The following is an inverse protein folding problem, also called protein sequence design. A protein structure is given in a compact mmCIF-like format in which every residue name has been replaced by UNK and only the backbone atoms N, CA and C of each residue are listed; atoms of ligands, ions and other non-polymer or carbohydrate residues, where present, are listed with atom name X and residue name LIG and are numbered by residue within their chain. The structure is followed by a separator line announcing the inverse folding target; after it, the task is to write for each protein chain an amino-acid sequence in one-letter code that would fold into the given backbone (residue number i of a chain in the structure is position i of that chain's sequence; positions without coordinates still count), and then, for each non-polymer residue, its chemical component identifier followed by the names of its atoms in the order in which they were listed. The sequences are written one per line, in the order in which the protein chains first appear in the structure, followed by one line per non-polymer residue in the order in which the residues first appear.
data_IF_261105871197
#
_entry.id   IF_261105871197
#
_cell.length_a   1.000
_cell.length_b   1.000
_cell.length_c   1.000
_cell.angle_alpha   90.00
_cell.angle_beta   90.00
_cell.angle_gamma   90.00
#
_symmetry.space_group_name_H-M   'P 1'
#
loop_
_entity.id
_entity.type
_entity.pdbx_description
1 polymer ?
#
# COMPACT_ATOMS: atom_id res chain seq x y z
N UNK A 1 -9.95 -1.76 0.42
CA UNK A 1 -8.27 -2.11 -0.13
C UNK A 1 -8.35 -3.15 1.32
N UNK A 2 -7.43 -4.46 0.95
CA UNK A 2 -7.09 -4.91 1.38
C UNK A 2 -6.19 -4.81 1.95
N UNK A 3 -5.23 -4.98 3.38
CA UNK A 3 -3.87 -4.37 3.67
C UNK A 3 -3.46 -5.80 4.04
N UNK A 4 -2.16 -6.59 3.27
CA UNK A 4 -1.78 -7.94 3.20
C UNK A 4 -0.53 -7.21 3.96
N UNK A 5 -0.04 -8.43 5.09
CA UNK A 5 1.44 -7.85 5.76
C UNK A 5 2.00 -9.27 5.68
N UNK A 6 2.94 -8.97 4.35
CA UNK A 6 4.12 -9.95 4.16
C UNK A 6 5.64 -9.76 5.36
N UNK A 7 6.44 -10.80 5.46
CA UNK A 7 7.47 -10.88 5.70
C UNK A 7 8.33 -11.15 5.08
N UNK A 8 9.09 -10.54 5.22
CA UNK A 8 10.91 -10.64 3.89
C UNK A 8 11.20 -11.91 4.58
N UNK A 9 11.67 -12.98 3.87
CA UNK A 9 12.75 -13.93 4.47
C UNK A 9 14.09 -13.03 4.59
N UNK A 10 14.86 -14.18 4.96
CA UNK A 10 16.26 -13.84 5.41
C UNK A 10 17.48 -13.27 4.02
N UNK A 11 16.75 -13.76 2.95
CA UNK A 11 17.24 -13.79 1.29
C UNK A 11 16.86 -12.72 1.09
N UNK A 12 15.70 -11.65 1.66
CA UNK A 12 15.45 -10.21 0.80
C UNK A 12 14.18 -10.71 -0.37
N UNK A 13 13.41 -11.81 -0.25
CA UNK A 13 12.84 -12.23 -1.07
C UNK A 13 11.52 -12.10 -0.36
N UNK A 14 10.20 -11.64 -0.74
CA UNK A 14 8.67 -11.94 -0.24
C UNK A 14 8.09 -12.50 -1.01
N UNK A 15 7.27 -13.40 -0.66
CA UNK A 15 6.15 -14.59 -1.30
C UNK A 15 5.45 -13.01 -1.77
N UNK A 16 4.75 -12.96 -3.20
CA UNK A 16 3.63 -12.67 -3.19
C UNK A 16 2.40 -13.28 -3.51
N UNK A 17 1.47 -13.56 -2.47
CA UNK A 17 0.27 -14.73 -1.94
C UNK A 17 -0.48 -14.84 -3.12
N UNK A 18 -0.99 -16.06 -3.66
CA UNK A 18 -1.62 -16.55 -4.87
C UNK A 18 -2.47 -15.55 -5.61
N UNK A 19 -3.24 -15.02 -4.54
CA UNK A 19 -4.61 -13.99 -4.68
C UNK A 19 -4.26 -12.78 -5.79
N UNK A 20 -2.89 -12.16 -4.74
CA UNK A 20 -2.02 -11.38 -5.64
C UNK A 20 -1.67 -11.84 -6.67
N UNK A 21 -1.21 -12.66 -7.19
CA UNK A 21 -0.47 -13.05 -8.50
C UNK A 21 -1.17 -13.26 -9.61
N UNK A 22 -2.27 -13.68 -8.83
CA UNK A 22 -3.48 -14.06 -10.26
C UNK A 22 -3.95 -12.71 -10.51
N UNK A 23 -4.00 -11.71 -9.76
CA UNK A 23 -4.25 -10.17 -10.23
C UNK A 23 -3.51 -9.94 -11.31
N UNK A 24 -2.17 -10.06 -10.93
CA UNK A 24 -0.91 -9.21 -12.04
C UNK A 24 -0.17 -10.11 -12.63
N UNK A 25 -0.23 -11.16 -13.29
CA UNK A 25 0.17 -11.99 -14.06
C UNK A 25 1.58 -12.24 -13.33
N UNK A 26 2.47 -13.28 -14.49
CA UNK A 26 3.52 -14.04 -14.04
C UNK A 26 4.97 -12.59 -14.00
N UNK A 27 4.97 -11.50 -14.73
CA UNK A 27 5.92 -10.55 -15.32
C UNK A 27 5.27 -8.88 -14.52
N UNK A 28 6.03 -8.56 -13.19
CA UNK A 28 6.23 -6.93 -12.82
C UNK A 28 7.20 -6.39 -12.78
N UNK A 29 6.58 -4.75 -13.11
CA UNK A 29 7.55 -3.80 -13.27
C UNK A 29 7.49 -3.27 -11.76
N UNK A 30 8.66 -2.89 -11.36
CA UNK A 30 8.68 -2.63 -9.11
C UNK A 30 9.46 -0.22 -9.50
N UNK A 31 8.67 0.03 -8.95
CA UNK A 31 9.03 1.56 -8.88
C UNK A 31 8.99 1.92 -7.36
N UNK A 32 10.37 1.39 -6.62
CA UNK A 32 10.79 1.64 -5.15
C UNK A 32 10.90 3.48 -5.25
N UNK A 33 10.39 4.05 -3.96
CA UNK A 33 10.79 4.72 -3.28
C UNK A 33 11.38 4.72 -1.62
N UNK A 34 11.51 6.15 -0.88
CA UNK A 34 12.02 5.91 0.59
C UNK A 34 11.59 5.61 0.94
N UNK A 35 9.94 5.51 1.26
CA UNK A 35 9.06 4.78 1.84
C UNK A 35 7.92 3.32 1.26
N UNK A 36 7.85 3.71 0.06
CA UNK A 36 7.02 3.03 -0.59
C UNK A 36 7.47 2.12 -2.07
N UNK A 37 6.61 1.45 -2.90
CA UNK A 37 7.02 0.51 -3.89
C UNK A 37 5.64 0.61 -4.49
N UNK A 38 5.48 0.66 -5.90
CA UNK A 38 4.64 0.37 -6.87
C UNK A 38 4.97 -0.71 -7.24
N UNK A 39 3.78 -1.94 -7.66
CA UNK A 39 4.00 -3.25 -8.00
C UNK A 39 3.12 -3.06 -9.59
N UNK A 40 3.32 -3.25 -10.37
CA UNK A 40 2.35 -3.31 -11.59
C UNK A 40 2.79 -4.39 -12.69
N UNK A 41 1.61 -4.94 -13.52
CA UNK A 41 1.89 -5.68 -14.52
C UNK A 41 3.03 -4.64 -15.83
N UNK A 42 3.93 -5.81 -16.44
CA UNK A 42 4.75 -5.24 -17.22
C UNK A 42 4.27 -4.82 -18.08
N UNK A 43 3.17 -5.02 -18.77
CA UNK A 43 2.40 -4.86 -20.27
C UNK A 43 1.41 -3.88 -19.59
N UNK A 44 1.17 -2.98 -18.16
CA UNK A 44 0.09 -2.30 -18.26
C UNK A 44 1.00 -1.24 -18.40
N UNK A 45 0.11 0.01 -18.98
CA UNK A 45 0.31 1.30 -19.33
C UNK A 45 0.69 2.23 -18.11
N UNK A 46 1.60 3.51 -18.23
CA UNK A 46 1.22 4.34 -17.11
C UNK A 46 -0.17 5.10 -16.99
N UNK A 47 -0.87 5.39 -17.52
CA UNK A 47 -1.85 5.60 -17.33
C UNK A 47 -3.14 5.08 -16.78
N UNK A 48 -3.42 3.61 -17.09
CA UNK A 48 -3.84 2.94 -16.28
C UNK A 48 -3.37 2.38 -14.68
N UNK A 49 -2.00 2.62 -14.43
CA UNK A 49 -0.91 2.60 -13.08
C UNK A 49 -1.60 4.04 -12.62
N UNK A 50 -1.78 5.17 -12.97
CA UNK A 50 -2.09 6.22 -12.46
C UNK A 50 -3.57 6.27 -12.04
N UNK A 51 -4.17 5.94 -12.79
CA UNK A 51 -5.53 5.76 -12.04
C UNK A 51 -5.84 4.65 -11.38
N UNK A 52 -5.38 3.55 -11.22
CA UNK A 52 -5.36 2.61 -10.15
C UNK A 52 -4.49 3.36 -8.70
N UNK A 53 -3.66 4.59 -8.90
CA UNK A 53 -2.75 4.92 -7.57
C UNK A 53 -3.64 5.78 -7.20
N UNK A 54 -4.56 6.35 -7.74
CA UNK A 54 -5.43 7.80 -7.70
C UNK A 54 -6.85 6.98 -6.14
N UNK A 55 -7.55 5.64 -6.75
CA UNK A 55 -8.36 5.21 -5.46
C UNK A 55 -7.24 4.66 -4.48
N UNK A 56 -5.98 4.22 -4.69
CA UNK A 56 -5.24 3.79 -3.78
C UNK A 56 -4.93 5.02 -2.50
N UNK A 57 -4.55 5.76 -3.62
CA UNK A 57 -4.12 7.48 -2.42
C UNK A 57 -5.29 7.74 -2.06
N UNK A 58 -6.29 7.77 -2.18
CA UNK A 58 -7.82 8.36 -1.37
C UNK A 58 -8.13 7.41 -0.18
N UNK A 59 -7.63 6.04 -0.06
CA UNK A 59 -8.27 5.12 1.06
C UNK A 59 -6.71 5.47 1.97
N UNK A 60 -5.62 5.54 1.35
CA UNK A 60 -4.44 5.79 2.09
C UNK A 60 -4.43 7.00 2.91
N UNK A 61 -5.24 8.47 2.33
CA UNK A 61 -5.61 9.34 2.74
C UNK A 61 -6.35 9.26 3.93
N UNK A 62 -7.80 9.12 3.50
CA UNK A 62 -8.60 8.14 4.31
C UNK A 62 -7.86 7.80 5.72
N UNK A 63 -7.25 6.73 5.89
CA UNK A 63 -6.36 6.23 6.90
C UNK A 63 -6.34 7.03 8.00
N UNK A 64 -5.02 7.42 6.72
CA UNK A 64 -4.13 8.64 7.45
C UNK A 64 -4.82 9.84 8.70
N UNK A 65 -5.90 10.37 7.91
CA UNK A 65 -7.04 10.60 8.64
C UNK A 65 -7.45 10.56 10.26
N UNK A 66 -7.80 9.23 9.89
CA UNK A 66 -8.37 8.42 11.05
C UNK A 66 -7.39 8.42 12.09
N UNK A 67 -6.52 7.30 12.16
CA UNK A 67 -5.10 7.33 12.67
C UNK A 67 -4.90 9.20 13.28
N UNK A 68 -5.11 9.69 12.56
CA UNK A 68 -4.52 11.69 12.98
C UNK A 68 -5.66 11.65 13.93
N UNK A 69 -7.29 11.54 13.98
CA UNK A 69 -8.08 11.40 14.70
C UNK A 69 -8.02 10.71 16.17
N UNK A 70 -7.70 9.62 15.76
CA UNK A 70 -7.52 8.53 17.02
C UNK A 70 -6.43 9.00 17.86
N UNK A 71 -5.42 9.09 17.44
CA UNK A 71 -4.29 10.26 17.95
C UNK A 71 -4.94 10.98 19.09
N UNK A 72 -5.77 12.21 18.51
CA UNK A 72 -6.32 13.43 19.21
C UNK A 72 -6.91 12.41 20.30
N UNK A 73 -8.01 11.33 20.31
CA UNK A 73 -8.64 11.40 21.30
C UNK A 73 -8.33 10.41 22.56
N UNK A 74 -6.54 9.86 22.34
CA UNK A 74 -5.44 9.50 23.28
C UNK A 74 -5.10 10.14 24.40
N UNK A 75 -4.86 11.63 23.80
CA UNK A 75 -4.19 12.70 24.90
C UNK A 75 -5.14 12.69 25.35
N UNK A 76 -4.73 13.10 26.78
CA UNK A 76 -5.38 13.17 28.18
C UNK A 76 -6.25 14.53 27.75
N UNK A 77 -7.77 14.88 28.18
CA UNK A 77 -7.95 16.24 28.21
C UNK A 77 -7.64 16.92 29.53
N UNK A 78 -6.60 17.54 29.65
CA UNK A 78 -5.68 18.17 30.99
C UNK A 78 -7.39 19.20 31.38
N UNK A 79 -7.77 18.65 31.99
CA UNK A 79 -8.77 19.42 32.88
C UNK A 79 -8.01 20.49 33.82
N UNK A 80 -8.19 21.60 33.39
CA UNK A 80 -7.86 22.81 34.40
C UNK A 80 -8.66 23.07 35.28
#
# INVERSE_FOLDING_TARGET
MVELRVKLAGSGVFYLPKEVRQSFGRRLRIIPNYKAAVFFPEDASYDDVLASLEVIMADLRHRARLEREGKKKRLPRVRG
#
